data_IF_953407171738
#
_entry.id   IF_953407171738
#
_cell.length_a   1.000
_cell.length_b   1.000
_cell.length_c   1.000
_cell.angle_alpha   90.00
_cell.angle_beta   90.00
_cell.angle_gamma   90.00
#
_symmetry.space_group_name_H-M   'P 1'
#
loop_
_entity.id
_entity.type
_entity.pdbx_description
1 polymer ?
#
# COMPACT_ATOMS: atom_id res chain seq x y z
N UNK A 1 6.18 15.90 9.65
CA UNK A 1 6.59 16.90 10.73
C UNK A 1 7.40 16.64 11.54
N UNK A 2 7.62 15.45 12.48
CA UNK A 2 9.15 15.10 13.11
C UNK A 2 9.97 14.54 12.40
N UNK A 3 9.98 14.11 11.55
CA UNK A 3 11.36 13.99 10.75
C UNK A 3 11.56 15.12 9.40
N UNK A 4 10.94 16.32 10.03
CA UNK A 4 11.36 17.75 9.09
C UNK A 4 10.84 17.54 7.82
N UNK A 5 9.93 16.53 7.45
CA UNK A 5 9.66 17.20 5.81
C UNK A 5 8.66 18.09 5.85
N UNK A 6 8.57 18.86 4.71
CA UNK A 6 7.71 19.70 4.40
C UNK A 6 6.41 19.06 3.62
N UNK A 7 5.84 18.80 4.10
CA UNK A 7 4.22 18.28 3.76
C UNK A 7 2.77 18.87 3.68
N UNK A 8 2.17 19.13 2.84
CA UNK A 8 0.35 19.27 2.90
C UNK A 8 -0.51 18.26 2.43
N UNK A 9 -1.31 18.87 2.54
CA UNK A 9 -2.95 17.70 1.82
C UNK A 9 -3.50 19.00 1.01
N UNK A 10 -4.19 18.82 0.01
CA UNK A 10 -5.10 19.15 -0.35
C UNK A 10 -6.73 19.58 -0.31
N UNK A 11 -6.93 20.50 0.23
CA UNK A 11 -8.28 20.98 0.61
C UNK A 11 -9.64 21.01 -0.63
N UNK A 12 -9.13 20.57 -1.48
CA UNK A 12 -10.14 20.78 -2.52
C UNK A 12 -10.67 19.14 -2.90
N UNK A 13 -11.96 18.96 -2.79
CA UNK A 13 -12.80 18.18 -3.01
C UNK A 13 -13.14 17.34 -4.34
N UNK A 14 -11.98 16.57 -4.70
CA UNK A 14 -11.55 15.81 -6.37
C UNK A 14 -11.66 14.59 -6.43
N UNK A 15 -12.48 13.55 -5.50
CA UNK A 15 -12.27 12.49 -5.58
C UNK A 15 -11.15 11.60 -5.77
N UNK A 16 -10.38 11.61 -4.78
CA UNK A 16 -9.23 10.73 -4.55
C UNK A 16 -9.38 9.46 -4.60
N UNK A 17 -10.64 9.38 -3.98
CA UNK A 17 -10.81 7.63 -4.13
C UNK A 17 -11.63 7.50 -5.18
N UNK A 18 -12.09 8.02 -6.11
CA UNK A 18 -12.93 7.63 -7.24
C UNK A 18 -11.69 7.78 -8.52
N UNK A 19 -10.75 7.69 -8.00
CA UNK A 19 -9.71 7.10 -9.40
C UNK A 19 -9.37 5.84 -9.24
N UNK A 20 -9.80 5.12 -8.43
CA UNK A 20 -9.74 3.48 -8.16
C UNK A 20 -10.93 3.47 -8.74
N UNK A 21 -12.44 3.57 -9.01
CA UNK A 21 -13.47 3.11 -9.73
C UNK A 21 -12.55 3.64 -11.31
N UNK A 22 -12.59 5.24 -11.51
CA UNK A 22 -11.99 5.20 -12.68
C UNK A 22 -10.99 4.35 -13.64
N UNK A 23 -10.25 3.75 -12.81
CA UNK A 23 -9.21 3.12 -13.72
C UNK A 23 -9.89 1.63 -13.95
N UNK A 24 -10.60 1.50 -13.46
CA UNK A 24 -11.50 -0.41 -13.87
C UNK A 24 -12.48 0.25 -14.50
N UNK A 25 -13.20 1.22 -14.82
CA UNK A 25 -14.87 1.28 -15.92
C UNK A 25 -14.56 2.44 -16.55
N UNK A 26 -13.74 3.47 -16.61
CA UNK A 26 -13.75 4.53 -17.65
C UNK A 26 -12.94 5.54 -17.08
N UNK A 27 -12.12 5.39 -18.73
CA UNK A 27 -10.57 6.03 -18.71
C UNK A 27 -10.83 7.17 -18.77
N UNK A 28 -11.93 8.32 -19.47
CA UNK A 28 -12.22 9.38 -19.32
C UNK A 28 -11.88 10.37 -18.14
N UNK A 29 -12.87 9.46 -16.90
CA UNK A 29 -13.35 9.46 -15.81
C UNK A 29 -11.72 9.51 -15.34
N UNK A 30 -11.09 8.91 -15.42
CA UNK A 30 -9.59 8.70 -14.73
C UNK A 30 -8.50 10.01 -15.46
N UNK A 31 -8.31 9.94 -16.75
CA UNK A 31 -7.91 11.21 -17.26
C UNK A 31 -7.87 12.59 -16.65
N UNK A 32 -9.64 12.72 -16.40
CA UNK A 32 -10.37 14.17 -15.62
C UNK A 32 -9.44 14.27 -14.30
N UNK A 33 -9.86 13.02 -13.29
CA UNK A 33 -8.89 12.98 -11.99
C UNK A 33 -7.68 12.97 -12.16
N UNK A 34 -6.70 12.73 -13.00
CA UNK A 34 -5.73 12.38 -12.81
C UNK A 34 -5.16 13.76 -13.19
N UNK A 35 -5.65 14.55 -13.81
CA UNK A 35 -5.07 16.10 -14.79
C UNK A 35 -5.83 17.02 -13.37
N UNK A 36 -6.86 17.03 -12.76
CA UNK A 36 -6.99 17.54 -11.84
C UNK A 36 -6.19 17.46 -10.29
N UNK A 37 -5.44 16.28 -10.28
CA UNK A 37 -4.80 15.98 -9.06
C UNK A 37 -2.99 16.73 -9.50
N UNK A 38 -2.56 16.72 -10.78
CA UNK A 38 -1.60 17.28 -11.54
C UNK A 38 -1.74 19.07 -10.93
N UNK A 39 -3.14 19.32 -11.43
CA UNK A 39 -2.90 21.17 -11.62
C UNK A 39 -3.60 21.26 -10.02
N UNK A 40 -3.93 21.21 -9.11
CA UNK A 40 -3.99 21.04 -7.35
C UNK A 40 -2.43 20.72 -6.99
N UNK A 41 -1.89 19.71 -7.54
CA UNK A 41 0.05 19.95 -6.89
C UNK A 41 0.66 21.22 -7.18
N UNK A 42 0.38 21.60 -8.76
CA UNK A 42 1.16 22.73 -9.32
C UNK A 42 0.29 23.76 -8.50
N UNK A 43 -0.84 24.05 -8.47
CA UNK A 43 -1.80 25.39 -7.69
C UNK A 43 -0.85 25.47 -6.13
N UNK A 44 -1.05 24.01 -5.13
CA UNK A 44 -0.01 24.32 -4.10
C UNK A 44 1.57 24.41 -4.44
N UNK A 45 1.96 24.43 -5.31
CA UNK A 45 3.74 24.28 -5.31
C UNK A 45 4.44 23.66 -4.69
N UNK A 46 3.98 21.96 -5.12
CA UNK A 46 4.52 20.80 -4.01
C UNK A 46 5.59 20.30 -5.37
N UNK A 47 6.60 19.71 -4.89
CA UNK A 47 7.57 19.12 -5.79
C UNK A 47 7.14 17.53 -6.63
N UNK A 48 6.19 17.05 -5.36
CA UNK A 48 5.51 15.59 -5.82
C UNK A 48 4.58 15.44 -5.37
N UNK A 49 3.82 14.08 -5.88
CA UNK A 49 2.58 13.72 -4.86
C UNK A 49 3.30 12.25 -4.79
N UNK A 50 2.68 11.94 -3.14
CA UNK A 50 3.25 11.05 -2.39
C UNK A 50 1.69 9.98 -2.00
N UNK A 51 1.84 9.03 -2.98
CA UNK A 51 0.69 8.04 -2.51
C UNK A 51 0.76 7.30 -1.47
N UNK A 52 -0.68 7.03 -0.94
CA UNK A 52 -0.40 6.54 0.74
C UNK A 52 -0.50 4.97 0.89
N UNK A 53 -1.24 4.06 1.48
CA UNK A 53 -1.40 2.94 1.68
C UNK A 53 -2.20 2.08 0.66
N UNK A 54 -2.98 2.77 0.01
CA UNK A 54 -3.92 2.17 -1.43
C UNK A 54 -2.92 1.50 -2.66
N UNK A 55 -3.09 0.17 -2.69
CA UNK A 55 -2.07 -0.65 -4.08
C UNK A 55 -2.96 0.23 -4.86
N UNK A 56 -4.45 0.00 -4.92
CA UNK A 56 -5.05 0.92 -6.37
C UNK A 56 -4.67 2.05 -6.79
N UNK A 57 -4.33 3.03 -5.82
CA UNK A 57 -4.50 4.53 -5.82
C UNK A 57 -2.65 4.84 -6.13
N UNK A 58 -1.95 3.44 -5.85
CA UNK A 58 -0.90 3.09 -6.52
C UNK A 58 -0.73 2.51 -7.97
N UNK A 59 -1.38 1.88 -8.46
CA UNK A 59 -1.47 1.42 -9.91
C UNK A 59 -2.29 2.58 -10.80
N UNK A 60 -3.32 3.58 -10.02
CA UNK A 60 -3.97 4.36 -11.26
C UNK A 60 -3.43 5.48 -11.16
N UNK A 61 -2.90 6.18 -9.93
CA UNK A 61 -2.21 7.38 -9.77
C UNK A 61 -0.76 7.43 -10.61
N UNK A 62 0.11 6.52 -9.97
CA UNK A 62 1.45 5.68 -10.35
C UNK A 62 2.22 5.37 -11.34
N UNK A 63 0.67 4.21 -12.26
CA UNK A 63 1.13 3.65 -13.39
C UNK A 63 0.23 4.02 -14.43
N UNK A 64 -0.78 4.11 -14.29
CA UNK A 64 -2.04 4.31 -15.28
C UNK A 64 -1.85 5.93 -15.83
N UNK A 65 -2.20 6.48 -15.25
CA UNK A 65 -2.30 8.05 -15.46
C UNK A 65 -1.15 8.54 -15.59
N UNK A 66 -0.48 8.36 -15.82
CA UNK A 66 1.22 8.66 -17.19
C UNK A 66 0.72 8.42 -18.18
N UNK A 67 -0.17 7.51 -18.58
CA UNK A 67 -0.11 7.04 -19.98
C UNK A 67 -1.64 7.94 -20.47
N UNK A 68 -2.16 8.69 -19.85
CA UNK A 68 -3.52 9.66 -20.31
C UNK A 68 -3.17 11.32 -19.62
N UNK A 69 -2.11 11.29 -19.55
CA UNK A 69 -1.48 12.69 -18.77
C UNK A 69 -0.92 13.11 -20.63
N UNK A 70 -1.39 14.88 -20.20
CA UNK A 70 -0.21 15.27 -21.73
C UNK A 70 1.26 15.09 -20.97
N UNK A 71 2.34 15.28 -21.88
CA UNK A 71 3.88 15.41 -21.48
C UNK A 71 3.90 16.27 -20.46
N UNK A 72 4.00 17.26 -20.48
CA UNK A 72 4.32 18.33 -19.51
C UNK A 72 2.83 18.00 -17.90
N UNK A 73 2.40 16.80 -17.57
CA UNK A 73 1.91 17.01 -16.74
C UNK A 73 2.37 14.91 -16.24
N UNK A 74 3.72 14.28 -17.02
CA UNK A 74 4.07 13.29 -16.88
C UNK A 74 4.93 13.08 -15.49
N UNK A 75 5.08 11.94 -15.24
CA UNK A 75 5.95 11.58 -14.35
C UNK A 75 7.29 12.07 -13.78
N UNK A 76 7.78 12.80 -15.08
CA UNK A 76 9.15 13.58 -14.84
C UNK A 76 9.13 15.06 -14.51
N UNK A 77 7.67 15.39 -14.80
CA UNK A 77 7.16 17.11 -14.73
C UNK A 77 6.67 17.09 -13.29
N UNK A 78 5.63 15.80 -12.71
CA UNK A 78 5.31 15.92 -11.64
C UNK A 78 5.32 13.93 -10.91
N UNK A 79 6.13 14.15 -10.36
CA UNK A 79 6.63 12.70 -9.77
C UNK A 79 5.25 12.52 -8.77
N UNK A 80 5.06 10.93 -8.93
CA UNK A 80 3.90 10.62 -8.39
C UNK A 80 4.60 9.39 -7.86
N UNK A 81 4.80 9.20 -6.21
CA UNK A 81 5.16 8.09 -5.72
C UNK A 81 4.51 7.23 -4.74
N UNK A 82 5.46 6.26 -4.50
CA UNK A 82 4.78 5.63 -3.36
C UNK A 82 5.15 5.87 -1.99
N UNK A 83 4.47 6.01 -0.43
CA UNK A 83 4.79 6.54 0.80
C UNK A 83 6.11 5.88 1.34
N UNK A 84 6.07 4.05 0.84
CA UNK A 84 7.06 3.21 1.56
C UNK A 84 8.76 3.87 1.25
N UNK A 85 8.91 3.64 0.35
CA UNK A 85 10.36 3.88 0.07
C UNK A 85 11.19 5.83 0.76
N UNK A 86 9.92 6.77 0.66
CA UNK A 86 9.85 7.71 1.74
C UNK A 86 9.96 7.47 3.10
N UNK A 87 9.00 6.85 3.56
CA UNK A 87 9.54 6.09 4.97
C UNK A 87 10.49 5.80 5.19
N UNK A 88 10.92 4.54 4.66
CA UNK A 88 12.25 4.03 4.66
C UNK A 88 13.13 4.81 4.76
N UNK A 89 13.20 5.94 3.99
CA UNK A 89 14.09 7.19 4.33
C UNK A 89 14.26 7.96 5.48
N UNK A 90 12.93 8.19 5.78
CA UNK A 90 12.73 8.43 7.16
C UNK A 90 13.41 8.17 8.24
N UNK A 91 13.35 6.47 8.13
CA UNK A 91 13.63 5.51 8.93
C UNK A 91 14.88 5.44 8.85
N UNK A 92 15.68 5.01 7.82
CA UNK A 92 16.92 4.91 7.87
C UNK A 92 17.90 6.37 7.56
N UNK A 93 17.50 8.16 8.13
CA UNK A 93 18.36 9.01 8.19
C UNK A 93 18.40 9.35 9.78
N UNK A 94 17.67 8.33 10.55
CA UNK A 94 17.07 8.10 11.81
C UNK A 94 16.40 9.53 12.34
N UNK A 95 15.77 10.22 11.82
CA UNK A 95 15.36 11.47 11.56
C UNK A 95 14.55 11.03 12.69
N UNK A 96 13.82 10.08 12.82
CA UNK A 96 12.49 9.54 13.83
C UNK A 96 13.58 8.30 14.87
N UNK A 97 13.52 8.36 16.28
CA UNK A 97 13.72 7.32 16.45
C UNK A 97 12.76 6.24 16.72
N UNK A 98 13.21 4.79 16.69
CA UNK A 98 12.18 3.73 17.36
C UNK A 98 12.70 3.23 17.94
N UNK A 99 11.98 2.57 19.17
CA UNK A 99 11.94 1.76 20.01
C UNK A 99 11.65 0.13 19.61
N UNK A 100 12.22 -0.84 19.25
CA UNK A 100 11.77 -2.04 18.90
C UNK A 100 11.15 -2.57 19.86
N UNK A 101 11.55 -2.81 21.06
CA UNK A 101 11.39 -3.76 22.28
C UNK A 101 9.44 -3.20 22.73
N UNK A 102 8.79 -1.60 22.03
CA UNK A 102 7.68 -1.98 22.19
C UNK A 102 6.80 -2.15 20.83
N UNK A 103 7.42 -3.22 20.19
CA UNK A 103 6.73 -4.08 18.93
C UNK A 103 7.30 -5.28 19.02
N UNK A 104 7.51 -5.75 20.29
CA UNK A 104 7.95 -7.26 20.05
C UNK A 104 7.00 -8.63 20.43
N UNK A 105 6.50 -8.64 19.36
CA UNK A 105 5.21 -9.47 18.57
C UNK A 105 5.86 -10.28 17.79
N UNK A 106 5.22 -11.55 17.36
CA UNK A 106 5.49 -12.15 15.63
C UNK A 106 4.19 -11.43 14.70
N UNK A 107 5.78 -11.31 13.73
CA UNK A 107 5.18 -10.42 12.56
C UNK A 107 5.08 -11.04 11.01
N UNK A 108 4.30 -11.06 10.32
CA UNK A 108 4.65 -11.61 8.87
C UNK A 108 4.17 -10.53 7.53
N UNK A 109 4.62 -10.39 6.81
CA UNK A 109 4.30 -9.13 5.83
C UNK A 109 3.37 -10.04 4.43
N UNK A 110 2.39 -9.17 4.46
CA UNK A 110 1.55 -9.25 2.94
C UNK A 110 2.26 -8.69 1.81
N UNK A 111 3.11 -8.99 1.16
CA UNK A 111 3.16 -8.43 -0.56
C UNK A 111 1.83 -7.86 -1.16
N UNK A 112 1.48 -6.31 -1.25
CA UNK A 112 0.54 -6.27 -2.13
C UNK A 112 1.23 -6.26 -3.54
N UNK A 113 -0.22 -7.10 -4.44
CA UNK A 113 0.38 -6.88 -5.77
C UNK A 113 0.81 -5.97 -6.62
N UNK A 114 0.15 -4.80 -6.34
CA UNK A 114 0.18 -3.44 -7.11
C UNK A 114 1.37 -2.67 -6.41
N UNK A 115 1.78 -2.80 -5.78
CA UNK A 115 3.16 -2.44 -4.66
C UNK A 115 4.41 -3.07 -5.51
N UNK A 116 4.43 -4.36 -4.78
CA UNK A 116 5.43 -5.41 -5.27
C UNK A 116 5.60 -5.58 -7.12
N UNK A 117 4.39 -6.17 -7.49
CA UNK A 117 4.70 -6.37 -9.05
C UNK A 117 4.41 -5.16 -10.09
N UNK A 118 3.73 -4.29 -9.81
CA UNK A 118 3.34 -3.08 -10.87
C UNK A 118 5.02 -2.13 -10.80
N UNK A 119 4.92 -1.70 -9.01
CA UNK A 119 6.25 -0.41 -8.79
C UNK A 119 7.16 -1.25 -8.04
N UNK A 120 7.77 -2.39 -8.31
CA UNK A 120 8.78 -3.39 -7.78
C UNK A 120 9.11 -2.80 -6.31
N UNK A 121 8.79 -2.00 -5.52
CA UNK A 121 8.50 -1.97 -4.11
C UNK A 121 8.64 -3.07 -3.31
N UNK A 122 9.59 -3.87 -3.02
CA UNK A 122 9.74 -5.15 -1.94
C UNK A 122 10.38 -5.00 -0.98
N UNK A 123 11.82 -3.99 -0.84
CA UNK A 123 12.60 -3.99 0.43
C UNK A 123 11.92 -2.41 1.27
N UNK A 124 11.49 -1.49 0.48
CA UNK A 124 11.60 -0.58 1.86
C UNK A 124 10.73 -0.96 2.92
N UNK A 125 9.47 -1.64 2.69
CA UNK A 125 8.63 -2.48 3.87
C UNK A 125 9.35 -3.22 4.48
N UNK A 126 9.98 -4.11 4.30
CA UNK A 126 10.91 -4.91 5.22
C UNK A 126 11.64 -4.49 6.01
N UNK A 127 12.50 -2.97 5.19
CA UNK A 127 13.45 -2.88 6.21
C UNK A 127 12.90 -1.72 7.01
N UNK A 128 11.69 -1.42 6.84
CA UNK A 128 10.75 -0.26 8.12
C UNK A 128 10.05 -1.20 9.09
N UNK A 129 9.91 -2.23 8.74
CA UNK A 129 9.28 -3.81 9.51
C UNK A 129 10.60 -4.24 10.44
N UNK A 130 11.77 -5.04 9.91
CA UNK A 130 12.63 -4.81 10.71
C UNK A 130 13.50 -4.01 11.74
N UNK A 131 13.56 -2.48 11.48
CA UNK A 131 14.02 -1.18 12.22
C UNK A 131 13.02 -1.06 13.03
N UNK A 132 11.67 -1.17 13.36
CA UNK A 132 10.71 -1.11 14.24
C UNK A 132 10.11 -1.91 15.32
N UNK A 133 10.42 -3.28 14.62
CA UNK A 133 9.97 -4.60 15.27
C UNK A 133 10.94 -5.29 16.27
N UNK A 134 10.74 -5.77 17.67
CA UNK A 134 12.04 -6.52 17.61
C UNK A 134 12.27 -8.15 17.39
N UNK A 135 11.51 -8.63 17.20
CA UNK A 135 11.14 -9.90 16.55
C UNK A 135 11.54 -10.17 15.38
N UNK A 136 12.42 -11.09 14.49
CA UNK A 136 12.48 -11.16 13.19
C UNK A 136 11.08 -11.25 12.02
N UNK A 137 11.08 -10.58 10.92
CA UNK A 137 10.24 -10.25 9.91
C UNK A 137 9.67 -12.35 9.76
N UNK A 138 8.92 -12.71 10.24
CA UNK A 138 8.65 -14.17 9.21
C UNK A 138 7.54 -13.90 7.91
N UNK A 139 8.88 -14.46 7.04
CA UNK A 139 8.20 -14.36 5.66
C UNK A 139 7.72 -15.57 5.09
N UNK A 140 6.65 -15.20 4.42
CA UNK A 140 5.72 -16.01 3.81
C UNK A 140 5.95 -16.64 2.74
N UNK A 141 5.65 -17.99 2.27
CA UNK A 141 6.24 -18.85 0.83
C UNK A 141 5.20 -19.22 -0.10
N UNK A 142 5.27 -18.39 -1.27
CA UNK A 142 6.28 -17.26 -1.55
C UNK A 142 5.96 -16.00 -1.54
N UNK A 143 7.19 -15.12 -1.10
CA UNK A 143 6.93 -13.98 -0.95
C UNK A 143 7.61 -13.29 -2.06
N UNK A 144 7.28 -11.56 -1.69
CA UNK A 144 7.82 -10.56 -2.66
C UNK A 144 7.36 -10.55 -4.31
N UNK A 145 7.67 -10.46 -5.21
CA UNK A 145 7.20 -10.31 -6.62
C UNK A 145 5.67 -11.83 -6.70
N UNK A 146 6.57 -12.84 -6.13
CA UNK A 146 5.69 -14.10 -6.46
C UNK A 146 4.57 -14.38 -5.07
N UNK A 147 4.57 -13.62 -4.22
CA UNK A 147 3.23 -13.71 -3.32
C UNK A 147 1.87 -14.31 -3.65
N UNK A 148 1.60 -14.91 -3.36
CA UNK A 148 -0.21 -14.90 -3.37
C UNK A 148 -0.97 -13.91 -3.26
N UNK A 149 -1.90 -13.09 -3.89
CA UNK A 149 -2.73 -12.25 -3.71
C UNK A 149 -3.65 -12.34 -2.50
N UNK A 150 -4.18 -11.52 -2.13
CA UNK A 150 -4.82 -11.56 -0.65
C UNK A 150 -6.23 -11.66 -1.09
N UNK A 151 -6.56 -11.99 -2.68
CA UNK A 151 -8.44 -11.80 -2.80
C UNK A 151 -9.10 -10.91 -2.70
N UNK A 152 -8.73 -9.60 -2.04
CA UNK A 152 -9.43 -8.60 -2.15
C UNK A 152 -9.66 -7.45 -3.16
N UNK A 153 -9.09 -8.13 -4.55
CA UNK A 153 -9.19 -6.99 -5.43
C UNK A 153 -10.63 -6.80 -6.25
N UNK A 154 -10.31 -5.84 -7.33
CA UNK A 154 -11.77 -5.59 -7.78
C UNK A 154 -12.94 -5.01 -6.99
N UNK A 155 -12.49 -4.46 -5.34
CA UNK A 155 -13.61 -3.63 -4.60
C UNK A 155 -14.13 -5.17 -3.85
N UNK A 156 -13.85 -6.44 -3.83
CA UNK A 156 -14.32 -7.08 -2.91
C UNK A 156 -13.75 -6.97 -1.00
N UNK A 157 -12.80 -6.33 -1.11
CA UNK A 157 -12.57 -5.52 0.30
C UNK A 157 -13.39 -4.63 0.94
N UNK A 158 -13.86 -3.94 0.14
CA UNK A 158 -14.85 -2.72 0.61
C UNK A 158 -16.14 -2.94 0.88
N UNK A 159 -16.87 -4.26 -0.21
CA UNK A 159 -18.15 -4.83 0.26
C UNK A 159 -18.26 -5.06 1.73
N UNK A 160 -19.26 -5.26 2.54
CA UNK A 160 -19.94 -5.64 3.76
C UNK A 160 -19.04 -6.50 3.88
N UNK A 161 -18.30 -7.15 5.08
CA UNK A 161 -18.21 -8.26 5.64
C UNK A 161 -19.01 -9.48 5.90
N UNK A 162 -20.05 -8.89 5.87
CA UNK A 162 -21.76 -9.90 5.60
C UNK A 162 -22.13 -10.46 4.43
N UNK A 163 -21.33 -9.88 3.29
CA UNK A 163 -21.34 -10.17 2.07
C UNK A 163 -20.27 -11.35 1.91
N UNK A 164 -20.77 -12.09 0.73
CA UNK A 164 -19.61 -13.23 0.55
C UNK A 164 -18.56 -13.33 1.43
N UNK A 165 -18.69 -13.66 2.70
CA UNK A 165 -17.52 -13.75 3.87
C UNK A 165 -16.79 -15.31 3.66
N UNK A 166 -17.71 -16.52 3.15
CA UNK A 166 -17.28 -17.77 3.12
C UNK A 166 -16.72 -17.69 1.91
N UNK A 167 -17.25 -17.11 0.57
CA UNK A 167 -16.34 -17.23 -0.70
C UNK A 167 -15.01 -15.88 -0.74
N UNK A 168 -15.42 -14.63 0.04
CA UNK A 168 -14.01 -14.23 0.43
C UNK A 168 -12.85 -15.32 1.14
N UNK A 169 -13.24 -15.52 2.77
CA UNK A 169 -11.93 -16.37 3.25
C UNK A 169 -11.57 -17.86 2.46
N UNK A 170 -12.91 -18.26 2.26
CA UNK A 170 -12.80 -20.05 1.93
C UNK A 170 -12.54 -20.16 0.46
N UNK A 171 -12.51 -19.31 -0.37
CA UNK A 171 -11.90 -18.87 -2.09
C UNK A 171 -11.21 -17.90 -2.23
N UNK A 172 -11.78 -16.60 -2.51
CA UNK A 172 -10.72 -15.98 -2.79
C UNK A 172 -9.23 -15.58 -1.80
N UNK A 173 -9.28 -15.65 -0.42
CA UNK A 173 -8.42 -15.40 0.21
C UNK A 173 -7.20 -16.65 0.54
N UNK A 174 -7.69 -17.61 0.44
CA UNK A 174 -7.71 -19.34 0.63
C UNK A 174 -6.00 -19.12 0.76
N UNK A 175 -5.60 -19.46 0.31
CA UNK A 175 -4.32 -19.51 -0.66
C UNK A 175 -3.35 -18.33 0.28
N UNK A 176 -3.73 -17.28 0.57
CA UNK A 176 -3.08 -16.34 1.42
C UNK A 176 -3.21 -16.25 2.81
N UNK A 177 -4.47 -17.02 3.05
CA UNK A 177 -5.00 -16.93 4.92
C UNK A 177 -3.76 -18.47 4.65
N UNK A 178 -3.80 -19.34 4.14
CA UNK A 178 -2.83 -20.26 4.51
C UNK A 178 -1.07 -19.94 4.35
N UNK A 179 -0.44 -19.13 3.55
CA UNK A 179 0.37 -18.45 4.05
C UNK A 179 0.42 -17.65 5.48
N UNK A 180 -0.31 -17.12 5.80
CA UNK A 180 -0.41 -16.42 6.94
C UNK A 180 -0.45 -17.60 7.76
N UNK A 181 -1.20 -18.64 7.95
CA UNK A 181 -1.16 -19.93 9.03
C UNK A 181 0.30 -20.51 9.48
N UNK A 182 0.98 -21.09 8.03
CA UNK A 182 2.18 -21.41 8.09
C UNK A 182 3.22 -20.29 8.38
N UNK A 183 3.20 -19.21 8.07
CA UNK A 183 4.33 -18.09 9.12
C UNK A 183 4.36 -17.93 10.51
N UNK A 184 3.52 -18.23 10.54
CA UNK A 184 3.00 -18.72 12.35
C UNK A 184 3.01 -19.96 12.72
N UNK A 185 3.21 -21.06 12.25
CA UNK A 185 3.15 -22.23 12.31
C UNK A 185 4.01 -22.55 13.55
N UNK A 186 4.92 -22.31 14.01
CA UNK A 186 5.58 -21.85 15.12
C UNK A 186 5.57 -21.22 16.11
N UNK A 187 4.98 -20.24 16.10
CA UNK A 187 4.79 -18.93 16.56
C UNK A 187 4.14 -19.52 18.07
N UNK A 188 4.49 -18.61 19.26
CA UNK A 188 3.70 -19.29 20.41
C UNK A 188 1.87 -19.43 20.47
N UNK A 189 1.37 -19.88 21.33
CA UNK A 189 -0.09 -20.25 21.49
C UNK A 189 -1.23 -19.41 21.22
N UNK A 190 -2.60 -19.68 20.87
CA UNK A 190 -3.47 -18.73 20.50
C UNK A 190 -3.15 -17.46 21.28
N UNK A 191 -2.88 -17.42 22.34
CA UNK A 191 -2.68 -16.23 23.52
C UNK A 191 -1.91 -14.73 23.06
N UNK A 192 -0.82 -15.39 22.20
CA UNK A 192 0.09 -14.60 21.36
C UNK A 192 -0.44 -13.97 20.48
N UNK A 193 -0.71 -12.48 20.42
CA UNK A 193 -0.72 -11.62 19.70
C UNK A 193 -0.09 -11.99 18.43
N UNK A 194 -0.56 -12.05 16.84
CA UNK A 194 0.49 -11.81 15.74
C UNK A 194 -0.22 -10.78 15.15
N UNK A 195 1.05 -9.85 14.35
CA UNK A 195 0.59 -9.39 13.32
C UNK A 195 0.44 -9.96 11.54
N UNK A 196 -0.22 -8.87 10.70
CA UNK A 196 0.34 -9.25 9.24
C UNK A 196 0.27 -7.76 8.96
N UNK A 197 1.46 -7.65 8.94
CA UNK A 197 1.47 -6.30 8.03
C UNK A 197 0.90 -6.15 6.38
N UNK A 198 0.00 -6.02 5.65
CA UNK A 198 -0.04 -5.43 4.90
C UNK A 198 -0.45 -3.61 4.23
N UNK A 199 1.05 -3.63 3.70
CA UNK A 199 0.43 -1.59 3.07
C UNK A 199 -0.11 -1.59 1.77
N UNK A 200 -1.96 -1.98 1.78
CA UNK A 200 -2.71 -1.72 1.12
C UNK A 200 -3.63 -1.49 2.01
N UNK A 201 -4.38 -1.11 1.80
CA UNK A 201 -5.89 -1.02 2.75
C UNK A 201 -6.93 -1.84 2.38
N UNK A 202 -7.20 -2.36 0.67
CA UNK A 202 -8.11 -3.50 0.35
C UNK A 202 -7.85 -4.89 0.75
N UNK A 203 -6.23 -4.81 1.50
CA UNK A 203 -5.48 -6.03 1.81
C UNK A 203 -5.76 -6.56 3.37
N UNK A 204 -6.00 -4.99 3.79
CA UNK A 204 -6.24 -5.35 5.09
C UNK A 204 -7.85 -5.45 5.43
N UNK A 205 -8.35 -5.18 4.54
CA UNK A 205 -9.93 -5.05 4.31
C UNK A 205 -10.27 -6.69 3.90
N UNK A 206 -9.17 -7.47 3.47
CA UNK A 206 -9.45 -8.42 3.18
C UNK A 206 -9.09 -9.69 3.92
N UNK A 207 -7.96 -9.50 4.86
CA UNK A 207 -7.07 -10.28 5.83
C UNK A 207 -7.71 -10.15 7.22
#
# INVERSE_FOLDING_TARGET
>A
EAAGINWTLSSELVGYDAVNYAVWFDDVELARIALRHVQIARDLDVKKIVVGECGHAHKAICVVADRVLPGDMSLSEMPRESCLPLLWDIVKSGAIRFDPSRNDFPITMHDSCNVVRLMGIVQPQREIVKAVCAQPLREMDPHGVHNYCCGGGSGFAVMSPHNFLDWRAGVAGRAKLKQILDAFADAPGPETRKYVCAPCSNCKGQL
#
